data_IF_552005060696
#
_entry.id   IF_552005060696
#
_cell.length_a   1.000
_cell.length_b   1.000
_cell.length_c   1.000
_cell.angle_alpha   90.00
_cell.angle_beta   90.00
_cell.angle_gamma   90.00
#
_symmetry.space_group_name_H-M   'P 1'
#
loop_
_entity.id
_entity.type
_entity.pdbx_description
1 polymer ?
#
# COMPACT_ATOMS: atom_id res chain seq x y z
N UNK A 1 -10.15 -10.92 -18.99
CA UNK A 1 -8.90 -10.52 -18.39
C UNK A 1 -7.56 -11.40 -18.93
N UNK A 2 -6.81 -10.51 -19.86
CA UNK A 2 -5.72 -11.45 -20.56
C UNK A 2 -4.77 -10.75 -19.43
N UNK A 3 -3.93 -12.06 -18.67
CA UNK A 3 -2.68 -11.43 -17.79
C UNK A 3 -1.46 -11.73 -19.04
N UNK A 4 -0.49 -11.02 -18.63
CA UNK A 4 0.66 -11.16 -19.51
C UNK A 4 1.61 -12.05 -18.36
N UNK A 5 2.05 -13.39 -19.00
CA UNK A 5 2.52 -14.01 -17.99
C UNK A 5 3.51 -13.95 -17.81
N UNK A 6 4.48 -12.93 -18.33
CA UNK A 6 5.76 -12.44 -18.03
C UNK A 6 6.51 -11.33 -16.35
N UNK A 7 5.61 -11.06 -15.96
CA UNK A 7 5.86 -10.45 -14.91
C UNK A 7 5.94 -11.03 -13.29
N UNK A 8 6.81 -10.59 -12.66
CA UNK A 8 7.05 -11.46 -11.17
C UNK A 8 5.61 -11.63 -10.41
N UNK A 9 5.28 -12.73 -9.58
CA UNK A 9 4.07 -12.77 -8.72
C UNK A 9 3.79 -11.18 -7.94
N UNK A 10 5.01 -10.68 -7.45
CA UNK A 10 4.91 -8.97 -6.52
C UNK A 10 4.38 -8.09 -7.15
N UNK A 11 4.45 -8.09 -9.11
CA UNK A 11 4.24 -6.93 -9.73
C UNK A 11 2.84 -7.71 -9.85
N UNK A 12 2.19 -8.66 -9.87
CA UNK A 12 0.91 -9.07 -10.10
C UNK A 12 -0.05 -8.55 -9.69
N UNK A 13 0.41 -8.59 -7.99
CA UNK A 13 -0.31 -8.26 -6.74
C UNK A 13 -0.33 -7.12 -6.71
N UNK A 14 1.06 -6.07 -7.23
CA UNK A 14 0.63 -4.60 -6.99
C UNK A 14 -0.46 -4.43 -8.48
N UNK A 15 -0.02 -4.73 -9.21
CA UNK A 15 -1.27 -4.55 -10.24
C UNK A 15 -2.47 -5.05 -9.71
N UNK A 16 -2.57 -6.25 -9.43
CA UNK A 16 -3.81 -6.42 -8.37
C UNK A 16 -4.48 -5.75 -7.31
N UNK A 17 -3.49 -5.14 -6.81
CA UNK A 17 -4.01 -4.32 -5.76
C UNK A 17 -4.38 -2.84 -6.77
N UNK A 18 -3.71 -2.39 -7.40
CA UNK A 18 -3.68 -1.09 -8.37
C UNK A 18 -5.18 -1.42 -8.97
N UNK A 19 -5.47 -2.55 -9.66
CA UNK A 19 -6.64 -3.61 -10.11
C UNK A 19 -8.22 -3.24 -9.21
N UNK A 20 -8.28 -3.65 -7.65
CA UNK A 20 -8.83 -4.11 -6.65
C UNK A 20 -9.15 -2.41 -5.67
N UNK A 21 -7.71 -1.45 -6.07
CA UNK A 21 -8.18 -0.43 -5.72
C UNK A 21 -8.79 0.27 -6.77
N UNK A 22 -8.47 0.31 -8.19
CA UNK A 22 -9.68 0.92 -9.42
C UNK A 22 -10.87 0.21 -9.53
N UNK A 23 -11.21 -1.02 -9.23
CA UNK A 23 -12.26 -1.41 -8.90
C UNK A 23 -13.48 -0.77 -7.62
N UNK A 24 -12.84 -0.85 -6.46
CA UNK A 24 -13.46 -0.63 -5.40
C UNK A 24 -12.95 0.97 -5.01
N UNK A 25 -12.46 1.75 -5.81
CA UNK A 25 -11.94 3.11 -5.24
C UNK A 25 -12.85 3.53 -6.59
N UNK A 26 -13.18 3.26 -7.64
CA UNK A 26 -13.99 4.24 -8.98
C UNK A 26 -12.88 4.96 -9.34
N UNK A 27 -11.73 5.30 -9.43
CA UNK A 27 -10.73 6.00 -10.32
C UNK A 27 -9.72 5.39 -10.89
N UNK A 28 -9.68 5.60 -12.50
CA UNK A 28 -8.97 5.01 -13.22
C UNK A 28 -7.57 5.20 -12.91
N UNK A 29 -7.18 3.83 -13.05
CA UNK A 29 -5.38 3.96 -13.28
C UNK A 29 -4.73 5.23 -14.36
N UNK A 30 -4.05 6.12 -13.77
CA UNK A 30 -3.27 7.61 -14.65
C UNK A 30 -3.67 7.59 -16.12
N UNK A 31 -4.51 7.23 -17.19
CA UNK A 31 -4.58 8.12 -17.99
C UNK A 31 -6.08 8.48 -18.41
N UNK A 32 -6.02 9.36 -19.20
CA UNK A 32 -7.57 10.42 -19.36
C UNK A 32 -7.84 10.70 -18.09
N UNK A 33 -7.76 11.93 -17.16
CA UNK A 33 -8.81 13.15 -16.85
C UNK A 33 -9.45 12.88 -17.76
N UNK A 34 -10.63 12.39 -18.30
CA UNK A 34 -11.60 12.85 -18.47
C UNK A 34 -12.36 13.57 -18.01
N UNK A 35 -12.52 15.11 -18.26
CA UNK A 35 -12.81 15.78 -17.41
C UNK A 35 -14.11 15.48 -17.72
N UNK A 36 -15.36 14.98 -17.11
CA UNK A 36 -16.57 15.22 -17.78
C UNK A 36 -16.91 16.50 -17.58
N UNK A 37 -17.28 16.81 -19.06
CA UNK A 37 -18.15 18.10 -19.30
C UNK A 37 -19.21 18.09 -19.39
N UNK A 38 -19.95 18.63 -18.47
CA UNK A 38 -21.27 18.70 -18.51
C UNK A 38 -21.92 19.52 -19.99
N UNK A 39 -23.06 19.23 -20.45
CA UNK A 39 -23.61 20.20 -21.47
C UNK A 39 -23.27 21.74 -22.28
N UNK A 40 -22.88 21.71 -21.07
CA UNK A 40 -22.43 23.34 -21.32
C UNK A 40 -20.64 23.67 -20.73
N UNK A 41 -20.43 22.78 -20.95
CA UNK A 41 -18.53 22.98 -20.97
C UNK A 41 -18.13 23.09 -19.73
N UNK A 42 -18.38 23.07 -18.65
CA UNK A 42 -17.97 23.54 -17.21
C UNK A 42 -17.49 22.09 -16.43
N UNK A 43 -15.85 22.13 -17.31
CA UNK A 43 -15.14 21.30 -16.32
C UNK A 43 -15.52 20.83 -14.79
N UNK A 44 -16.17 19.81 -14.29
CA UNK A 44 -16.67 19.57 -12.89
C UNK A 44 -15.84 18.29 -12.77
N UNK A 45 -14.59 19.18 -12.15
CA UNK A 45 -13.88 18.54 -11.36
C UNK A 45 -14.90 18.02 -9.75
N UNK A 46 -15.13 16.92 -9.99
CA UNK A 46 -15.99 16.14 -8.93
C UNK A 46 -15.12 16.35 -7.70
N UNK A 47 -15.70 16.94 -6.67
CA UNK A 47 -14.98 17.19 -5.33
C UNK A 47 -14.35 15.90 -5.29
N UNK A 48 -12.64 15.46 -4.97
CA UNK A 48 -11.89 14.58 -4.73
C UNK A 48 -11.42 14.54 -3.71
N UNK A 49 -12.45 13.75 -2.52
CA UNK A 49 -12.58 14.16 -1.31
C UNK A 49 -11.37 12.84 -0.43
N UNK A 50 -9.95 13.42 0.09
CA UNK A 50 -8.97 12.48 0.41
C UNK A 50 -9.56 11.72 1.60
N UNK A 51 -10.50 11.92 1.97
CA UNK A 51 -11.14 11.17 3.17
C UNK A 51 -11.25 10.06 2.68
N UNK A 52 -12.08 9.62 1.35
CA UNK A 52 -12.64 9.05 0.40
C UNK A 52 -11.58 7.77 -0.07
N UNK A 53 -10.36 8.22 -0.16
CA UNK A 53 -9.28 7.84 -0.83
C UNK A 53 -8.95 6.86 0.39
N UNK A 54 -8.51 7.64 1.33
CA UNK A 54 -7.77 7.13 2.31
C UNK A 54 -8.87 5.44 2.79
N UNK A 55 -10.36 6.38 2.92
CA UNK A 55 -10.58 5.25 3.55
C UNK A 55 -11.01 4.06 2.83
N UNK A 56 -11.15 3.97 1.45
CA UNK A 56 -11.11 2.71 0.23
C UNK A 56 -9.82 1.98 0.19
N UNK A 57 -8.60 2.81 0.35
CA UNK A 57 -7.01 2.31 1.04
C UNK A 57 -7.42 1.32 2.36
N UNK A 58 -7.47 1.98 3.17
CA UNK A 58 -7.64 1.42 3.70
C UNK A 58 -8.82 -0.29 4.23
N UNK A 59 -9.77 -0.06 3.34
CA UNK A 59 -10.41 -1.18 2.84
C UNK A 59 -9.81 -2.44 2.39
N UNK A 60 -9.19 -1.66 1.13
CA UNK A 60 -8.54 -2.53 0.21
C UNK A 60 -7.16 -3.01 1.13
N UNK A 61 -6.71 -2.86 1.54
CA UNK A 61 -5.71 -3.34 2.51
C UNK A 61 -6.07 -4.20 3.68
N UNK A 62 -7.39 -4.06 4.17
CA UNK A 62 -8.02 -4.70 5.05
C UNK A 62 -8.24 -6.25 4.84
N UNK A 63 -9.04 -6.11 3.55
CA UNK A 63 -9.21 -7.27 2.62
C UNK A 63 -8.16 -8.56 2.08
N UNK A 64 -6.93 -7.36 1.79
CA UNK A 64 -5.43 -8.65 1.58
C UNK A 64 -4.78 -8.97 2.97
N UNK A 65 -5.58 -8.46 3.74
CA UNK A 65 -4.50 -8.31 5.22
C UNK A 65 -5.60 -8.63 6.45
N UNK A 66 -6.37 -9.46 6.67
CA UNK A 66 -7.23 -9.53 7.85
C UNK A 66 -6.70 -8.82 9.03
N UNK A 67 -7.19 -7.95 9.90
CA UNK A 67 -7.13 -8.16 10.92
C UNK A 67 -6.84 -9.61 11.99
N UNK A 68 -7.85 -10.65 12.39
CA UNK A 68 -7.34 -11.48 12.78
C UNK A 68 -5.90 -12.34 12.56
N UNK A 69 -5.82 -12.21 11.21
CA UNK A 69 -4.61 -12.93 10.33
C UNK A 69 -3.46 -12.35 11.00
N UNK A 70 -3.39 -11.01 10.52
CA UNK A 70 -2.18 -10.07 11.02
C UNK A 70 -1.91 -10.05 12.70
N UNK A 71 -3.03 -10.25 13.30
CA UNK A 71 -2.91 -10.16 14.75
C UNK A 71 -2.41 -11.34 15.27
N UNK A 72 -2.77 -12.75 14.74
CA UNK A 72 -1.93 -13.77 15.26
C UNK A 72 -0.72 -13.63 14.41
N UNK A 73 -0.20 -13.26 13.41
CA UNK A 73 1.25 -13.41 13.18
C UNK A 73 1.85 -12.61 13.77
N UNK A 74 1.13 -11.57 14.56
CA UNK A 74 2.04 -10.29 15.39
C UNK A 74 2.15 -11.59 16.45
N UNK A 75 1.29 -12.30 17.42
CA UNK A 75 1.38 -12.73 18.42
C UNK A 75 2.06 -13.90 18.46
N UNK A 76 2.29 -14.82 17.09
CA UNK A 76 3.44 -15.72 16.71
C UNK A 76 5.14 -15.11 16.68
N UNK A 77 5.10 -13.67 16.49
CA UNK A 77 6.20 -13.34 16.71
C UNK A 77 6.82 -13.38 15.07
N UNK A 78 6.21 -13.16 14.13
CA UNK A 78 6.51 -13.17 12.97
C UNK A 78 7.05 -11.80 12.40
N UNK A 79 7.95 -11.81 11.40
CA UNK A 79 8.53 -10.40 10.92
C UNK A 79 7.49 -9.76 10.23
N UNK A 80 7.83 -8.49 9.59
CA UNK A 80 7.41 -7.49 8.72
C UNK A 80 7.16 -8.77 7.50
N UNK A 81 8.94 -9.21 7.21
CA UNK A 81 9.42 -10.03 6.50
C UNK A 81 8.56 -11.28 5.74
N UNK A 82 8.39 -11.81 6.94
CA UNK A 82 7.56 -13.46 6.82
C UNK A 82 6.11 -13.11 6.48
N UNK A 83 5.74 -12.02 7.10
CA UNK A 83 3.89 -11.43 6.85
C UNK A 83 3.75 -11.31 5.22
N UNK A 84 4.26 -10.49 5.09
CA UNK A 84 5.07 -9.77 3.69
C UNK A 84 4.88 -10.90 2.38
N UNK A 85 5.68 -11.87 2.67
CA UNK A 85 5.59 -13.37 2.06
C UNK A 85 4.59 -14.16 2.28
N UNK A 86 3.99 -14.18 3.21
CA UNK A 86 2.72 -14.64 3.78
C UNK A 86 1.21 -14.58 3.09
N UNK A 87 0.63 -13.24 3.12
CA UNK A 87 -0.16 -12.00 2.52
C UNK A 87 0.46 -12.00 0.63
N UNK A 88 1.59 -12.95 0.29
CA UNK A 88 1.87 -11.70 -0.70
C UNK A 88 1.54 -9.78 -1.46
N UNK A 89 2.48 -9.33 -0.41
CA UNK A 89 2.10 -7.87 -0.37
C UNK A 89 3.70 -7.02 0.03
N UNK A 90 3.85 -5.71 0.20
CA UNK A 90 4.45 -5.49 0.68
C UNK A 90 4.86 -4.92 1.80
N UNK A 91 6.13 -4.99 2.29
CA UNK A 91 6.47 -4.96 3.79
C UNK A 91 6.06 -3.29 4.34
N UNK A 92 6.00 -1.97 3.61
CA UNK A 92 5.12 -0.98 3.96
C UNK A 92 3.67 -1.18 3.78
N UNK A 93 2.68 -2.40 3.14
CA UNK A 93 1.50 -2.27 3.63
C UNK A 93 1.24 -3.51 4.85
N UNK A 94 2.24 -3.71 5.10
CA UNK A 94 2.31 -4.73 6.88
C UNK A 94 2.34 -3.71 7.76
N UNK A 95 3.48 -2.77 7.65
CA UNK A 95 3.58 -1.84 8.49
C UNK A 95 2.36 -0.91 8.85
N UNK A 96 1.66 -0.13 7.34
CA UNK A 96 0.57 0.41 7.33
C UNK A 96 -0.50 -0.30 8.26
N UNK A 97 -0.43 -1.34 7.78
CA UNK A 97 -2.19 -2.31 8.40
C UNK A 97 -1.63 -2.67 9.99
N UNK A 98 -0.61 -2.81 10.58
CA UNK A 98 -0.20 -2.60 11.86
C UNK A 98 -0.22 -1.33 12.58
N UNK A 99 0.18 0.00 11.82
CA UNK A 99 -0.62 0.99 12.48
C UNK A 99 -1.92 1.01 12.36
N UNK A 100 -2.93 1.18 10.94
CA UNK A 100 -3.86 1.32 11.30
C UNK A 100 -5.05 0.59 12.04
N UNK A 101 -4.79 -0.55 12.25
CA UNK A 101 -4.77 -1.72 13.20
C UNK A 101 -4.57 -1.57 15.23
N UNK A 102 -3.73 -0.54 15.25
CA UNK A 102 -3.21 -0.46 16.83
C UNK A 102 -2.09 -1.25 16.97
N UNK A 103 -1.82 -2.19 16.57
CA UNK A 103 -1.14 -3.78 16.66
C UNK A 103 0.72 -3.31 16.69
N UNK A 104 0.75 -1.86 15.83
CA UNK A 104 2.52 -1.70 15.77
C UNK A 104 3.11 -1.32 17.11
N UNK A 105 2.53 -0.91 18.44
CA UNK A 105 3.21 -0.74 19.60
C UNK A 105 3.63 -2.19 20.43
N UNK A 106 3.22 -2.74 20.37
CA UNK A 106 3.03 -4.36 20.46
C UNK A 106 4.36 -5.04 19.56
N UNK A 107 3.86 -5.09 17.76
CA UNK A 107 4.92 -5.20 17.33
C UNK A 107 6.55 -4.89 16.91
N UNK A 108 6.68 -3.52 17.12
CA UNK A 108 8.07 -2.78 17.94
C UNK A 108 8.72 -3.45 19.06
N UNK A 109 7.82 -4.02 20.15
CA UNK A 109 8.28 -4.12 21.66
C UNK A 109 8.68 -5.95 20.95
N UNK A 110 8.46 -6.35 20.32
CA UNK A 110 8.74 -7.77 20.30
C UNK A 110 9.87 -7.63 18.95
N UNK A 111 10.26 -6.93 17.93
CA UNK A 111 10.84 -6.73 16.40
C UNK A 111 11.99 -5.60 16.47
N UNK A 112 12.48 -5.05 17.74
CA UNK A 112 12.57 -3.31 17.74
C UNK A 112 14.23 -3.97 16.96
N UNK A 113 15.06 -4.94 16.39
CA UNK A 113 15.94 -5.08 16.32
C UNK A 113 15.44 -4.44 14.38
N UNK A 114 14.80 -5.54 13.98
CA UNK A 114 14.27 -5.33 12.41
C UNK A 114 13.57 -4.04 12.12
N UNK A 115 12.77 -3.18 13.26
CA UNK A 115 12.32 -2.19 13.22
C UNK A 115 13.60 -1.39 12.94
N UNK A 116 14.46 -0.61 13.67
CA UNK A 116 16.09 -0.13 14.02
C UNK A 116 16.10 -0.76 12.37
N UNK A 117 16.91 -1.64 12.10
CA UNK A 117 17.40 -2.09 10.79
C UNK A 117 16.82 -1.39 9.52
N UNK A 118 15.49 -1.47 9.71
CA UNK A 118 14.41 -0.97 8.17
C UNK A 118 14.17 0.38 8.61
N UNK A 119 14.00 1.40 9.36
CA UNK A 119 14.32 2.57 9.66
C UNK A 119 15.67 3.52 8.95
N UNK A 120 16.78 2.72 9.36
CA UNK A 120 18.35 2.99 9.00
C UNK A 120 17.96 3.00 7.36
N UNK A 121 17.96 1.50 6.71
CA UNK A 121 17.95 1.28 5.42
C UNK A 121 16.77 2.42 4.38
N UNK A 122 15.96 2.65 5.70
CA UNK A 122 15.01 3.71 4.62
C UNK A 122 15.60 5.35 4.51
N UNK A 123 15.94 5.73 5.63
CA UNK A 123 16.68 6.77 5.59
C UNK A 123 18.28 7.20 4.98
N UNK A 124 19.11 5.87 4.71
CA UNK A 124 20.08 5.80 3.68
C UNK A 124 19.79 5.82 2.30
N UNK A 125 18.10 5.67 1.91
CA UNK A 125 17.98 5.04 0.40
C UNK A 125 17.26 6.91 0.44
N UNK A 126 16.72 7.73 1.27
CA UNK A 126 16.61 8.91 1.06
C UNK A 126 17.80 9.68 0.60
N UNK A 127 18.76 9.48 1.45
CA UNK A 127 20.03 10.01 1.45
C UNK A 127 20.51 9.77 0.28
N UNK A 128 20.54 8.50 0.02
CA UNK A 128 21.86 8.09 -1.57
C UNK A 128 20.96 8.61 -2.84
N UNK A 129 19.24 8.88 -2.34
CA UNK A 129 18.54 9.46 -4.11
C UNK A 129 18.93 11.10 -3.97
N UNK A 130 19.35 11.73 -2.79
CA UNK A 130 19.06 13.17 -2.61
C UNK A 130 20.55 13.38 -3.53
N UNK A 131 21.33 12.57 -3.67
CA UNK A 131 22.94 12.83 -3.97
C UNK A 131 22.66 12.95 -5.60
N UNK A 132 22.15 12.22 -6.48
CA UNK A 132 22.06 11.94 -7.58
C UNK A 132 20.95 12.95 -8.48
N UNK A 133 20.40 14.06 -7.65
CA UNK A 133 19.64 14.88 -8.64
C UNK A 133 20.50 16.45 -8.09
N UNK A 134 21.52 16.32 -8.52
CA UNK A 134 22.32 17.93 -7.93
C UNK A 134 23.79 17.83 -8.69
N UNK A 135 24.13 17.08 -10.08
CA UNK A 135 25.31 17.33 -10.86
C UNK A 135 24.48 17.39 -12.34
#
# INVERSE_FOLDING_TARGET
MILNPRHGQARNNATLMEEVCHVFLGHKANRLSIVAQNKQGKTVARDYNEADEEAAYAVGAAALVPYAAIERSVRAGKSSAEMAKHFNVSRELIEYRLKVSRLWPEYRKRHETEVAARYAARQAAVTGNGKQNGG
#
